data_IF_806017999613
#
_entry.id   IF_806017999613
#
_cell.length_a   1.000
_cell.length_b   1.000
_cell.length_c   1.000
_cell.angle_alpha   90.00
_cell.angle_beta   90.00
_cell.angle_gamma   90.00
#
_symmetry.space_group_name_H-M   'P 1'
#
loop_
_entity.id
_entity.type
_entity.pdbx_description
1 polymer ?
#
# COMPACT_ATOMS: atom_id res chain seq x y z
N UNK A 1 -5.45 4.17 -10.47
CA UNK A 1 -6.24 5.39 -9.11
C UNK A 1 -5.83 6.37 -9.55
N UNK A 2 -4.60 7.29 -8.83
CA UNK A 2 -4.21 8.31 -9.46
C UNK A 2 -4.54 8.50 -10.86
N UNK A 3 -3.91 7.49 -11.75
CA UNK A 3 -3.54 8.22 -13.06
C UNK A 3 -5.61 8.48 -13.14
N UNK A 4 -6.85 7.63 -12.66
CA UNK A 4 -7.91 7.81 -12.85
C UNK A 4 -8.44 9.60 -12.70
N UNK A 5 -8.28 9.22 -11.57
CA UNK A 5 -8.47 10.84 -10.93
C UNK A 5 -7.98 12.11 -12.03
N UNK A 6 -6.91 12.17 -12.26
CA UNK A 6 -6.38 12.93 -12.84
C UNK A 6 -7.10 13.16 -14.11
N UNK A 7 -7.60 11.96 -14.95
CA UNK A 7 -8.18 11.95 -16.27
C UNK A 7 -9.52 12.73 -15.73
N UNK A 8 -10.04 12.83 -14.84
CA UNK A 8 -11.44 13.32 -14.31
C UNK A 8 -10.93 14.97 -14.22
N UNK A 9 -10.24 15.41 -13.11
CA UNK A 9 -9.85 16.45 -12.65
C UNK A 9 -8.46 16.98 -13.21
N UNK A 10 -8.07 16.68 -13.62
CA UNK A 10 -6.51 16.99 -13.80
C UNK A 10 -4.93 16.68 -12.31
N UNK A 11 -4.73 17.58 -12.56
CA UNK A 11 -3.47 17.61 -11.95
C UNK A 11 -1.86 16.63 -11.62
N UNK A 12 -1.13 16.55 -11.26
CA UNK A 12 -0.10 15.76 -11.01
C UNK A 12 0.05 14.77 -10.06
N UNK A 13 0.98 14.10 -10.31
CA UNK A 13 0.97 12.39 -9.93
C UNK A 13 2.02 12.38 -9.27
N UNK A 14 3.11 12.26 -8.28
CA UNK A 14 4.40 12.04 -7.67
C UNK A 14 4.08 10.46 -7.13
N UNK A 15 5.13 10.09 -7.16
CA UNK A 15 5.12 8.37 -6.66
C UNK A 15 6.37 8.13 -5.49
N UNK A 16 6.42 7.69 -4.51
CA UNK A 16 7.47 7.76 -3.48
C UNK A 16 7.36 5.91 -3.02
N UNK A 17 8.48 5.48 -3.38
CA UNK A 17 8.76 4.51 -2.29
C UNK A 17 10.12 4.21 -1.55
N UNK A 18 9.80 3.51 -0.53
CA UNK A 18 11.26 3.42 0.16
C UNK A 18 11.80 1.68 -0.32
N UNK A 19 13.29 1.85 -0.36
CA UNK A 19 13.81 0.49 -0.59
C UNK A 19 15.42 0.58 -1.23
N UNK A 20 16.44 -0.29 -1.60
CA UNK A 20 17.14 -0.21 -1.64
C UNK A 20 17.60 0.65 -3.12
N UNK A 21 18.54 0.47 -3.73
CA UNK A 21 18.69 1.40 -4.88
C UNK A 21 17.65 0.50 -6.14
N UNK A 22 17.71 -0.53 -6.21
CA UNK A 22 16.86 -1.60 -7.27
C UNK A 22 15.46 -1.27 -7.31
N UNK A 23 15.07 -0.95 -6.45
CA UNK A 23 13.66 -0.17 -6.29
C UNK A 23 13.31 0.90 -7.35
N UNK A 24 14.15 1.81 -7.71
CA UNK A 24 14.22 2.91 -8.86
C UNK A 24 13.48 2.26 -9.77
N UNK A 25 13.27 0.63 -10.44
CA UNK A 25 13.04 0.06 -11.45
C UNK A 25 11.32 0.57 -11.37
N UNK A 26 10.41 0.38 -10.13
CA UNK A 26 9.27 0.43 -9.46
C UNK A 26 9.03 1.74 -10.28
N UNK A 27 9.37 3.20 -10.16
CA UNK A 27 9.39 4.57 -10.01
C UNK A 27 9.03 5.03 -11.39
N UNK A 28 11.10 4.16 -12.42
CA UNK A 28 10.56 3.74 -14.19
C UNK A 28 9.23 3.44 -14.51
N UNK A 29 8.92 2.03 -13.79
CA UNK A 29 7.62 1.64 -14.65
C UNK A 29 6.71 2.68 -14.01
N UNK A 30 6.47 3.10 -12.97
CA UNK A 30 5.36 4.04 -12.89
C UNK A 30 5.64 5.64 -13.96
N UNK A 31 6.84 6.15 -14.09
CA UNK A 31 6.69 6.76 -15.09
C UNK A 31 6.17 6.30 -16.94
N UNK A 32 6.38 5.25 -17.11
CA UNK A 32 5.76 4.68 -18.15
C UNK A 32 4.46 4.14 -18.10
N UNK A 33 3.75 4.31 -16.68
CA UNK A 33 2.35 4.50 -16.60
C UNK A 33 1.62 5.98 -16.67
N UNK A 34 2.39 6.74 -16.73
CA UNK A 34 2.14 8.43 -16.92
C UNK A 34 1.94 9.30 -15.24
N UNK A 35 3.16 8.79 -14.31
CA UNK A 35 3.06 9.22 -13.09
C UNK A 35 4.47 10.77 -13.64
N UNK A 36 4.42 12.28 -12.76
CA UNK A 36 4.81 13.06 -13.49
C UNK A 36 6.68 13.00 -12.80
N UNK A 37 6.69 12.94 -11.12
CA UNK A 37 7.58 12.83 -10.34
C UNK A 37 7.45 11.91 -9.48
N UNK A 38 8.85 11.40 -8.91
CA UNK A 38 9.26 9.97 -8.81
C UNK A 38 10.57 10.42 -7.64
N UNK A 39 10.04 10.07 -6.49
CA UNK A 39 11.49 9.99 -5.41
C UNK A 39 11.53 8.59 -4.77
N UNK A 40 12.78 8.22 -4.28
CA UNK A 40 13.09 6.84 -3.72
C UNK A 40 13.70 7.19 -2.24
N UNK A 41 13.00 6.71 -1.57
CA UNK A 41 13.89 6.49 0.50
C UNK A 41 14.87 5.82 -0.02
N UNK A 42 15.91 5.94 -0.38
CA UNK A 42 16.95 4.97 -0.03
C UNK A 42 18.64 5.45 0.81
N UNK A 43 18.39 4.90 1.76
CA UNK A 43 19.70 4.47 2.98
C UNK A 43 19.72 3.21 3.59
N UNK A 44 20.90 2.75 3.79
CA UNK A 44 20.93 2.06 4.87
C UNK A 44 20.45 1.53 6.16
N UNK A 45 20.77 2.96 6.71
CA UNK A 45 19.76 3.53 8.13
C UNK A 45 18.36 3.29 8.09
N UNK A 46 17.85 2.82 6.88
CA UNK A 46 16.52 2.62 6.60
C UNK A 46 15.93 1.21 6.78
N UNK A 47 16.84 0.40 6.87
CA UNK A 47 16.82 -1.23 6.25
C UNK A 47 16.54 -1.42 7.61
N UNK A 48 15.65 -2.96 7.61
CA UNK A 48 15.26 -3.43 8.88
C UNK A 48 13.92 -2.80 9.63
N UNK A 49 13.27 -1.67 9.06
CA UNK A 49 12.39 -1.36 9.61
C UNK A 49 10.60 -2.14 9.63
N UNK A 50 10.40 -1.90 10.64
CA UNK A 50 9.44 -2.69 10.81
C UNK A 50 7.91 -1.19 10.59
N UNK A 51 6.50 -1.92 10.69
CA UNK A 51 5.44 -0.80 10.37
C UNK A 51 5.35 0.61 11.04
N UNK A 52 6.02 0.80 11.78
CA UNK A 52 6.42 2.08 12.64
C UNK A 52 7.41 3.04 12.18
N UNK A 53 8.88 2.88 12.19
CA UNK A 53 9.30 3.00 11.01
C UNK A 53 9.42 3.21 10.29
N UNK A 54 8.90 2.68 9.18
CA UNK A 54 8.45 2.28 7.51
C UNK A 54 7.79 3.68 7.16
N UNK A 55 6.53 3.80 8.16
CA UNK A 55 5.65 4.43 8.06
C UNK A 55 6.10 6.18 8.60
N UNK A 56 7.11 6.27 9.47
CA UNK A 56 7.72 7.19 9.87
C UNK A 56 8.53 8.20 7.93
N UNK A 57 9.15 7.16 8.17
CA UNK A 57 10.08 6.88 7.00
C UNK A 57 9.59 7.82 6.02
N UNK A 58 8.35 7.33 5.64
CA UNK A 58 7.91 7.71 4.23
C UNK A 58 6.96 9.03 4.60
N UNK A 59 6.64 9.13 5.75
CA UNK A 59 5.75 10.47 5.53
C UNK A 59 7.31 11.77 6.13
N UNK A 60 8.26 11.50 6.43
CA UNK A 60 9.40 12.43 6.34
C UNK A 60 9.82 12.81 5.03
N UNK A 61 9.56 11.65 4.07
CA UNK A 61 9.78 11.33 2.70
C UNK A 61 8.36 12.70 1.58
N UNK A 62 7.58 12.44 2.05
CA UNK A 62 6.21 12.43 1.73
C UNK A 62 6.46 14.41 2.01
N UNK A 63 6.85 14.78 3.46
CA UNK A 63 7.02 16.27 3.85
C UNK A 63 8.57 16.92 2.71
N UNK A 64 8.95 16.18 2.50
CA UNK A 64 10.46 16.63 1.57
C UNK A 64 9.54 16.89 0.34
N UNK A 65 9.02 15.78 0.15
CA UNK A 65 8.29 16.30 -1.22
C UNK A 65 7.17 16.92 -1.49
N UNK A 66 6.93 17.74 -0.95
CA UNK A 66 6.37 18.62 -0.62
C UNK A 66 4.73 18.78 -0.39
N UNK A 67 3.59 19.50 -0.38
CA UNK A 67 1.99 19.38 -0.37
C UNK A 67 1.70 18.68 -1.55
N UNK A 68 0.51 17.63 -0.76
CA UNK A 68 -0.63 17.26 -1.55
C UNK A 68 -2.24 17.31 -1.07
N UNK A 69 -2.90 17.19 -2.15
CA UNK A 69 -4.35 17.15 -1.52
C UNK A 69 -4.95 15.61 -1.26
N UNK A 70 -4.26 14.66 -1.85
CA UNK A 70 -4.65 13.02 -1.66
C UNK A 70 -3.12 12.15 -2.11
N UNK A 71 -3.05 11.38 -0.95
CA UNK A 71 -2.34 10.53 -0.71
C UNK A 71 -3.02 9.67 -1.05
N UNK A 72 -2.62 8.54 -1.58
CA UNK A 72 -2.92 7.15 -2.21
C UNK A 72 -1.91 5.67 -1.93
N UNK A 73 -2.60 5.49 -1.19
CA UNK A 73 -1.64 3.71 -0.69
C UNK A 73 -2.36 2.37 -0.91
N UNK A 74 -1.73 1.29 -1.30
CA UNK A 74 -2.58 -0.21 -1.14
C UNK A 74 -2.80 -0.57 0.08
N UNK A 75 -3.64 -1.18 -0.18
CA UNK A 75 -4.54 -1.65 1.16
C UNK A 75 -3.32 -2.52 2.47
N UNK A 76 -2.71 -3.03 1.66
CA UNK A 76 -2.06 -4.03 1.98
C UNK A 76 -0.78 -5.12 1.36
N UNK A 77 0.29 -5.05 1.53
CA UNK A 77 1.71 -5.45 1.30
C UNK A 77 1.06 -7.41 1.15
N UNK A 78 1.95 -7.58 0.52
CA UNK A 78 1.76 -9.91 0.48
C UNK A 78 3.17 -10.37 1.09
N UNK A 79 3.94 -9.60 1.70
CA UNK A 79 4.84 -9.78 2.70
C UNK A 79 4.63 -9.55 4.00
N UNK A 80 4.49 -8.65 4.30
CA UNK A 80 4.51 -7.77 6.29
C UNK A 80 2.79 -8.14 6.31
N UNK A 81 2.11 -8.06 5.20
CA UNK A 81 0.47 -7.95 5.34
C UNK A 81 -0.50 -7.00 6.67
N UNK A 82 0.54 -6.49 7.01
CA UNK A 82 0.04 -5.56 8.31
C UNK A 82 -1.07 -4.37 8.47
N UNK A 83 -1.29 -3.93 6.82
CA UNK A 83 -2.35 -3.11 6.61
C UNK A 83 -2.40 -1.87 7.27
N UNK A 84 -1.05 -1.44 8.17
CA UNK A 84 -1.18 -0.62 9.00
C UNK A 84 -0.41 0.70 8.25
N UNK A 85 0.95 0.71 7.36
CA UNK A 85 1.13 1.89 6.78
C UNK A 85 0.39 2.94 6.52
N UNK A 86 -0.58 2.62 5.50
CA UNK A 86 -1.25 3.57 5.67
C UNK A 86 -1.61 5.00 6.34
N UNK A 87 -2.74 4.03 7.23
CA UNK A 87 -3.12 4.54 8.48
C UNK A 87 -2.49 5.62 9.67
N UNK A 88 -1.07 4.76 9.46
CA UNK A 88 0.26 5.19 10.25
C UNK A 88 0.86 6.74 9.32
N UNK A 89 0.58 6.80 8.34
CA UNK A 89 1.31 7.76 7.36
C UNK A 89 0.38 8.74 7.61
N UNK A 90 -0.45 8.67 7.60
CA UNK A 90 -1.85 9.95 8.02
C UNK A 90 -1.40 10.53 9.19
N UNK A 91 -1.30 9.74 10.31
CA UNK A 91 -1.17 10.57 11.42
C UNK A 91 0.12 10.67 11.65
N UNK A 92 1.40 10.95 11.19
CA UNK A 92 2.67 11.08 11.02
C UNK A 92 2.08 12.54 10.44
N UNK A 93 1.60 12.73 9.29
CA UNK A 93 0.86 14.31 8.61
C UNK A 93 0.07 14.67 9.04
N UNK A 94 -0.68 14.01 9.99
CA UNK A 94 -1.73 14.63 10.87
C UNK A 94 -3.26 15.45 10.02
N UNK A 95 -3.62 14.26 8.67
CA UNK A 95 -4.31 14.46 7.97
C UNK A 95 -5.52 12.97 8.50
N UNK A 96 -6.72 13.78 7.71
CA UNK A 96 -7.18 12.25 7.71
C UNK A 96 -7.44 10.67 7.08
N UNK A 97 -7.54 9.92 7.63
CA UNK A 97 -7.39 8.52 6.63
C UNK A 97 -8.95 7.70 6.47
N UNK A 98 -8.51 7.24 5.08
CA UNK A 98 -9.38 6.11 5.28
C UNK A 98 -9.05 4.75 5.02
N UNK A 99 -9.69 3.57 4.73
CA UNK A 99 -9.13 2.35 4.71
C UNK A 99 -9.94 1.90 3.76
N UNK A 100 -9.81 0.55 2.94
CA UNK A 100 -10.59 -0.28 2.76
C UNK A 100 -11.40 0.06 1.83
N UNK A 101 -11.20 1.47 0.62
CA UNK A 101 -11.57 2.16 -0.40
C UNK A 101 -11.78 1.23 -1.15
N UNK A 102 -12.98 0.71 -1.80
CA UNK A 102 -13.31 0.13 -2.70
C UNK A 102 -13.99 0.38 -4.33
N UNK A 103 -13.95 1.89 -3.93
CA UNK A 103 -15.16 2.49 -5.04
C UNK A 103 -14.60 4.27 -4.72
N UNK A 104 -14.35 5.19 -5.65
CA UNK A 104 -14.20 6.43 -5.34
C UNK A 104 -15.28 6.98 -6.56
N UNK A 105 -17.01 7.48 -5.84
CA UNK A 105 -17.96 8.09 -6.68
C UNK A 105 -17.97 9.49 -7.33
N UNK A 106 -16.83 10.47 -6.56
CA UNK A 106 -16.64 11.53 -6.61
C UNK A 106 -15.52 12.18 -6.21
N UNK A 107 -15.19 12.81 -7.67
CA UNK A 107 -13.78 13.96 -7.19
C UNK A 107 -14.44 15.50 -7.41
N UNK A 108 -14.10 16.39 -5.94
CA UNK A 108 -14.84 17.69 -5.73
C UNK A 108 -13.55 18.05 -5.95
N UNK A 109 -13.56 19.52 -6.16
CA UNK A 109 -12.56 20.47 -5.58
C UNK A 109 -11.78 20.38 -3.87
N UNK A 110 -12.58 20.46 -3.32
CA UNK A 110 -12.59 20.20 -1.37
C UNK A 110 -12.23 18.82 -0.81
N UNK A 111 -13.06 18.06 -2.01
CA UNK A 111 -13.17 16.62 -0.81
C UNK A 111 -13.23 15.60 -2.24
N UNK A 112 -13.16 14.40 -1.51
CA UNK A 112 -13.42 13.12 -2.44
C UNK A 112 -14.42 12.15 -1.65
N UNK A 113 -15.50 11.73 -2.57
CA UNK A 113 -16.39 10.64 -2.06
C UNK A 113 -15.90 9.15 -2.14
N UNK A 114 -16.00 8.63 -1.85
CA UNK A 114 -15.52 7.00 -1.45
C UNK A 114 -16.26 6.34 -0.94
N UNK A 115 -16.44 4.74 -1.33
CA UNK A 115 -17.18 3.88 -0.66
C UNK A 115 -16.28 2.64 0.00
N UNK A 116 -16.38 2.52 0.84
CA UNK A 116 -15.40 1.30 1.67
C UNK A 116 -16.53 0.15 1.51
N UNK A 117 -15.78 -1.25 1.63
CA UNK A 117 -16.24 -2.49 1.89
C UNK A 117 -15.73 -2.66 3.21
N UNK A 118 -16.67 -2.59 4.01
CA UNK A 118 -16.87 -3.16 5.98
C UNK A 118 -17.56 -4.87 5.87
N UNK A 119 -17.21 -5.43 6.37
CA UNK A 119 -17.20 -6.87 6.83
C UNK A 119 -18.95 -7.13 6.54
N UNK A 120 -19.91 -6.14 7.00
CA UNK A 120 -21.27 -6.33 7.04
C UNK A 120 -22.20 -5.25 6.61
N UNK A 121 -21.75 -4.60 5.88
CA UNK A 121 -22.06 -3.21 5.14
C UNK A 121 -21.29 -2.54 4.33
N UNK A 122 -21.65 -1.41 3.43
CA UNK A 122 -20.94 -0.81 2.25
C UNK A 122 -21.54 0.38 2.81
N UNK A 123 -20.10 1.47 3.12
CA UNK A 123 -20.04 2.69 3.75
C UNK A 123 -20.04 3.68 2.63
N UNK A 124 -20.66 5.26 2.65
CA UNK A 124 -20.49 6.07 1.84
C UNK A 124 -19.65 7.41 2.79
N UNK A 125 -18.61 7.77 2.31
CA UNK A 125 -18.26 8.83 3.68
C UNK A 125 -17.76 9.90 2.24
N UNK A 126 -17.53 11.07 2.37
CA UNK A 126 -17.18 12.11 2.06
C UNK A 126 -15.90 12.57 2.76
N UNK A 127 -14.81 13.03 2.12
CA UNK A 127 -13.07 13.38 2.91
C UNK A 127 -12.56 14.12 2.53
N UNK A 128 -12.42 15.17 3.20
CA UNK A 128 -12.02 16.68 3.06
C UNK A 128 -10.92 16.53 2.70
N UNK A 129 -9.81 17.31 1.80
CA UNK A 129 -8.68 17.22 1.51
C UNK A 129 -7.83 18.64 2.68
N UNK A 130 -6.29 18.32 3.03
CA UNK A 130 -5.80 16.77 2.26
C UNK A 130 -6.47 15.45 2.84
N UNK A 131 -6.14 14.37 2.57
CA UNK A 131 -6.80 13.07 2.95
C UNK A 131 -5.73 11.81 2.51
N UNK A 132 -5.31 10.79 3.11
CA UNK A 132 -4.91 9.85 2.59
C UNK A 132 -5.87 8.41 2.06
N UNK A 133 -5.91 7.74 1.46
CA UNK A 133 -7.04 6.62 1.19
C UNK A 133 -6.38 5.48 0.74
N UNK A 134 -6.46 4.01 1.51
CA UNK A 134 -5.53 3.10 1.37
C UNK A 134 -7.13 1.92 0.37
N UNK A 135 -6.29 1.91 -0.71
CA UNK A 135 -7.05 1.17 -1.77
C UNK A 135 -7.19 -0.32 -2.13
N UNK A 136 -8.34 -0.94 -2.20
CA UNK A 136 -8.32 -2.29 -2.53
C UNK A 136 -7.88 -2.01 -3.52
N UNK A 137 -6.70 -3.27 -4.37
CA UNK A 137 -6.36 -4.05 -5.48
C UNK A 137 -6.98 -4.03 -6.59
N UNK A 138 -8.51 -4.44 -6.66
CA UNK A 138 -9.76 -4.23 -7.17
C UNK A 138 -10.15 -2.83 -7.63
N UNK A 139 -9.83 -1.66 -6.75
CA UNK A 139 -10.65 -0.56 -7.72
C UNK A 139 -10.56 -0.24 -8.69
N UNK A 140 -9.35 -0.56 -9.42
CA UNK A 140 -9.38 -0.29 -11.29
C UNK A 140 -8.34 -1.08 -11.57
N UNK A 141 -9.05 -1.81 -12.83
CA UNK A 141 -7.93 -2.61 -13.92
C UNK A 141 -6.70 -1.81 -14.10
N UNK A 142 -5.84 -2.26 -13.49
CA UNK A 142 -4.71 -1.48 -14.33
C UNK A 142 -4.34 -1.57 -15.65
N UNK A 143 -4.00 0.01 -15.60
CA UNK A 143 -2.93 -0.07 -17.42
C UNK A 143 -2.12 -0.34 -17.49
N UNK A 144 -1.43 -0.71 -18.67
CA UNK A 144 -0.31 -1.75 -18.93
C UNK A 144 0.47 -0.17 -19.44
N UNK A 145 2.64 -0.37 -18.95
CA UNK A 145 2.43 0.75 -19.18
C UNK A 145 3.05 0.83 -21.08
N UNK A 146 3.40 2.39 -21.13
CA UNK A 146 3.17 2.65 -22.72
C UNK A 146 4.55 2.59 -23.01
N UNK A 147 4.77 1.74 -24.25
CA UNK A 147 6.20 1.94 -24.76
C UNK A 147 6.54 3.24 -25.10
N UNK A 148 5.86 4.15 -25.62
CA UNK A 148 6.68 5.46 -26.07
C UNK A 148 6.69 6.32 -25.12
N UNK A 149 5.70 5.85 -23.75
CA UNK A 149 5.93 7.03 -22.34
C UNK A 149 7.85 6.29 -22.24
N UNK A 150 7.85 5.13 -21.90
CA UNK A 150 8.96 4.64 -21.75
C UNK A 150 10.16 5.07 -21.79
N UNK A 151 9.97 5.05 -22.80
CA UNK A 151 11.50 5.81 -24.00
C UNK A 151 11.13 7.75 -23.85
N UNK A 152 10.21 7.82 -23.73
CA UNK A 152 9.93 9.68 -23.46
C UNK A 152 10.61 9.68 -22.09
N UNK A 153 10.74 8.93 -20.61
CA UNK A 153 10.88 9.18 -19.83
C UNK A 153 12.16 8.33 -19.19
N UNK A 154 12.58 7.77 -20.04
CA UNK A 154 13.76 6.99 -19.56
C UNK A 154 14.89 7.71 -19.11
N UNK A 155 15.18 8.35 -19.44
CA UNK A 155 16.26 9.80 -18.52
C UNK A 155 15.61 10.25 -17.43
N UNK A 156 13.86 10.46 -17.48
CA UNK A 156 13.92 11.56 -16.15
C UNK A 156 13.88 11.28 -14.85
N UNK A 157 14.86 11.75 -13.99
CA UNK A 157 14.90 12.35 -12.81
C UNK A 157 14.29 11.56 -12.03
N UNK A 158 14.75 10.62 -10.89
CA UNK A 158 14.89 9.60 -9.97
C UNK A 158 15.03 10.36 -8.65
N UNK A 159 14.51 11.58 -7.29
CA UNK A 159 14.81 11.81 -6.63
C UNK A 159 14.98 10.75 -5.55
N UNK A 160 16.54 10.72 -5.26
CA UNK A 160 16.78 10.05 -4.10
C UNK A 160 17.00 10.91 -2.68
N UNK A 161 16.46 10.07 -1.95
CA UNK A 161 16.57 10.84 -0.57
C UNK A 161 16.71 9.89 0.21
N UNK A 162 18.30 10.42 1.18
CA UNK A 162 18.91 9.94 2.10
C UNK A 162 18.41 10.04 3.74
N UNK A 163 18.61 9.64 4.50
CA UNK A 163 17.71 9.94 6.00
C UNK A 163 19.19 11.44 6.47
N UNK A 164 20.10 12.32 5.79
CA UNK A 164 20.21 13.51 5.46
C UNK A 164 19.40 14.56 4.89
N UNK A 165 18.52 13.84 3.87
CA UNK A 165 17.71 14.74 3.15
C UNK A 165 16.53 15.01 4.03
N UNK A 166 16.35 14.44 5.14
CA UNK A 166 15.57 14.46 6.07
C UNK A 166 14.95 15.49 6.86
N UNK A 167 13.68 16.41 7.42
CA UNK A 167 13.81 17.08 8.36
C UNK A 167 14.13 16.79 9.82
N UNK A 168 13.90 15.45 10.05
CA UNK A 168 14.38 14.73 11.71
C UNK A 168 15.80 13.52 10.94
N UNK A 169 16.47 14.28 11.83
CA UNK A 169 18.27 13.38 11.52
C UNK A 169 18.43 12.41 12.31
N UNK A 170 17.66 12.07 13.57
CA UNK A 170 17.62 11.31 14.41
C UNK A 170 17.68 9.69 13.96
N UNK A 171 18.54 9.14 13.80
CA UNK A 171 18.72 7.39 13.45
C UNK A 171 17.99 6.76 14.15
N UNK A 172 17.58 6.84 15.66
CA UNK A 172 16.84 6.12 16.62
C UNK A 172 15.03 6.25 16.07
N UNK A 173 14.86 7.44 15.14
CA UNK A 173 13.48 7.09 14.28
C UNK A 173 13.06 5.96 13.01
N UNK A 174 14.77 5.69 12.66
CA UNK A 174 14.08 5.35 11.34
C UNK A 174 15.13 3.61 11.83
N UNK A 175 14.75 3.05 10.10
CA UNK A 175 14.93 1.26 10.27
C UNK A 175 14.99 0.18 11.29
N UNK A 176 15.82 -0.36 11.51
CA UNK A 176 15.89 -1.28 12.87
C UNK A 176 16.00 -0.37 14.08
N UNK A 177 16.94 0.95 14.13
CA UNK A 177 16.59 1.43 15.59
C UNK A 177 15.32 2.19 15.77
N UNK A 178 14.40 2.27 15.11
CA UNK A 178 13.43 2.97 15.31
C UNK A 178 12.06 1.84 15.47
N UNK A 179 12.53 0.74 15.22
CA UNK A 179 11.57 -0.35 15.23
C UNK A 179 11.55 -1.53 16.52
N UNK A 180 10.07 -0.82 17.28
CA UNK A 180 9.83 -1.50 18.30
C UNK A 180 9.86 -2.73 18.00
N UNK A 181 9.84 -3.69 16.94
CA UNK A 181 9.59 -5.14 16.83
C UNK A 181 10.96 -5.32 15.81
N UNK A 182 11.09 -6.47 16.11
CA UNK A 182 12.30 -7.32 15.01
C UNK A 182 11.86 -8.71 14.80
N UNK A 183 12.36 -8.84 13.00
CA UNK A 183 12.28 -10.04 12.45
C UNK A 183 13.41 -11.04 13.78
N UNK A 184 12.92 -11.47 14.36
CA UNK A 184 13.54 -13.13 15.14
C UNK A 184 14.24 -14.55 14.36
N UNK A 185 12.78 -14.67 13.51
CA UNK A 185 13.19 -15.92 12.64
C UNK A 185 12.56 -16.04 11.60
N UNK A 186 12.86 -16.27 10.35
CA UNK A 186 12.05 -16.92 9.54
C UNK A 186 12.24 -18.19 8.89
N UNK A 187 10.90 -18.95 8.72
CA UNK A 187 10.83 -20.04 8.14
C UNK A 187 9.96 -20.39 7.20
N UNK A 188 10.25 -21.08 6.15
CA UNK A 188 8.81 -21.72 5.61
C UNK A 188 7.52 -21.90 6.27
N UNK A 189 6.58 -21.91 6.20
CA UNK A 189 5.28 -22.99 6.37
C UNK A 189 5.42 -24.51 6.59
N UNK A 190 4.97 -25.08 7.41
CA UNK A 190 5.03 -26.83 7.03
C UNK A 190 3.92 -27.33 6.12
N UNK A 191 3.93 -27.88 5.03
CA UNK A 191 3.08 -28.18 4.47
C UNK A 191 2.20 -29.55 5.26
N UNK A 192 1.13 -29.32 4.63
CA UNK A 192 -0.16 -29.92 5.51
C UNK A 192 -0.34 -31.06 4.76
N UNK A 193 0.47 -32.28 4.94
CA UNK A 193 0.38 -33.50 4.20
C UNK A 193 -0.70 -34.26 4.16
N UNK A 194 -1.17 -34.35 5.46
CA UNK A 194 -2.63 -34.83 5.85
C UNK A 194 -3.79 -34.21 5.11
N UNK A 195 -3.88 -35.12 4.22
CA UNK A 195 -4.97 -35.77 2.91
C UNK A 195 -5.35 -37.11 3.29
N UNK A 196 -7.08 -36.60 3.36
CA UNK A 196 -7.89 -37.66 3.83
C UNK A 196 -8.89 -37.37 2.48
N UNK A 197 -8.86 -39.16 1.80
CA UNK A 197 -9.95 -39.26 1.01
C UNK A 197 -10.61 -40.32 1.01
N UNK A 198 -11.96 -39.75 0.99
CA UNK A 198 -13.55 -40.54 1.26
C UNK A 198 -14.10 -40.99 0.25
N UNK A 199 -13.96 -42.27 0.28
CA UNK A 199 -14.83 -42.88 -0.77
C UNK A 199 -16.13 -43.12 -0.37
N UNK A 200 -17.20 -43.58 -0.95
CA UNK A 200 -18.44 -43.58 -0.53
C UNK A 200 -20.11 -43.45 -1.34
N UNK A 201 -21.29 -43.38 -0.94
CA UNK A 201 -22.30 -42.61 -1.21
C UNK A 201 -22.21 -41.11 -1.26
N UNK A 202 -22.83 -40.31 -1.77
CA UNK A 202 -22.52 -38.83 -1.70
C UNK A 202 -23.12 -38.40 -0.56
N UNK A 203 -24.17 -38.90 -0.23
CA UNK A 203 -24.57 -38.85 1.30
C UNK A 203 -23.79 -38.82 2.60
N UNK A 204 -23.46 -39.84 3.02
CA UNK A 204 -22.82 -40.43 3.74
C UNK A 204 -21.36 -39.88 4.35
N UNK A 205 -20.41 -39.22 2.61
CA UNK A 205 -19.37 -38.30 2.36
C UNK A 205 -19.82 -36.48 2.78
N UNK A 206 -21.23 -36.31 2.49
CA UNK A 206 -21.88 -35.28 2.66
C UNK A 206 -22.11 -34.95 4.26
N UNK A 207 -22.29 -35.98 4.95
CA UNK A 207 -22.43 -35.99 6.32
C UNK A 207 -21.29 -35.52 7.05
N UNK A 208 -20.72 -36.60 6.74
CA UNK A 208 -18.67 -36.45 7.25
C UNK A 208 -18.27 -35.14 7.11
N UNK A 209 -18.17 -34.81 5.96
CA UNK A 209 -17.71 -33.07 5.59
C UNK A 209 -17.92 -32.22 6.63
N UNK A 210 -19.81 -32.49 6.89
CA UNK A 210 -20.15 -31.40 7.59
C UNK A 210 -19.81 -31.79 9.13
N UNK A 211 -19.75 -32.39 9.67
CA UNK A 211 -19.38 -32.79 10.67
C UNK A 211 -18.35 -32.01 10.89
N UNK A 212 -16.96 -32.15 9.90
CA UNK A 212 -15.75 -32.53 10.11
C UNK A 212 -16.10 -30.58 10.44
N UNK A 213 -16.48 -29.96 9.21
CA UNK A 213 -16.40 -28.05 9.30
C UNK A 213 -16.65 -28.10 10.44
N UNK A 214 -17.88 -28.74 10.77
CA UNK A 214 -18.65 -27.96 11.77
C UNK A 214 -17.46 -28.29 13.39
N UNK A 215 -16.94 -29.36 13.31
CA UNK A 215 -15.93 -29.70 14.55
C UNK A 215 -14.62 -28.42 14.52
N UNK A 216 -14.06 -28.64 13.34
CA UNK A 216 -13.29 -27.37 13.09
C UNK A 216 -13.77 -25.89 13.11
N UNK A 217 -15.06 -25.51 13.68
CA UNK A 217 -15.47 -24.16 13.75
C UNK A 217 -15.76 -23.20 12.90
N UNK A 218 -15.62 -23.25 11.83
CA UNK A 218 -15.95 -22.87 10.52
C UNK A 218 -17.32 -22.46 10.19
N UNK A 219 -18.56 -23.30 10.34
CA UNK A 219 -20.03 -22.93 10.70
C UNK A 219 -20.06 -23.19 12.05
#
# INVERSE_FOLDING_TARGET
TALKIREEVGGTISVISMGPPQAMTVIREAFAMGVDRGALLSDRRFGGADVLATSYTIAQGIKKMGDFDLILCGKQTTDGDTAQVGSEVSEWLNIPSVSNVKKISKVESDAITIEMDLPEELEIAKVQYPCLLSVDKDIFQPRLPSYVKKMDTADREIEVYSLDDMEDKDETHYGLNGSPTQVKRIFPPTANDHHEVWDGDGSEVADKLFHMITDMKFI
#
